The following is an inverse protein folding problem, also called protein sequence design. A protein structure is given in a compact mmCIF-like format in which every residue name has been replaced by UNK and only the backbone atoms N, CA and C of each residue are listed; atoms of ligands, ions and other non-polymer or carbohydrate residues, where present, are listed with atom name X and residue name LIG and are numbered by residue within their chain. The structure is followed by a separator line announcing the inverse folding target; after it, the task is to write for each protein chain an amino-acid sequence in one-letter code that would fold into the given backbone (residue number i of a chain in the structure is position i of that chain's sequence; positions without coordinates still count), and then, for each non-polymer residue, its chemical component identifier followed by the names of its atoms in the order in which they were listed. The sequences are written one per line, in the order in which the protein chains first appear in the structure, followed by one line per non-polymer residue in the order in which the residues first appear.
data_IF_356038666916
#
_entry.id   IF_356038666916
#
_cell.length_a   1.000
_cell.length_b   1.000
_cell.length_c   1.000
_cell.angle_alpha   90.00
_cell.angle_beta   90.00
_cell.angle_gamma   90.00
#
_symmetry.space_group_name_H-M   'P 1'
#
loop_
_entity.id
_entity.type
_entity.pdbx_description
1 polymer ?
#
# COMPACT_ATOMS: atom_id res chain seq x y z
N UNK A 1 6.19 18.57 4.88
CA UNK A 1 5.03 17.40 4.74
C UNK A 1 3.83 17.78 4.46
N UNK A 2 3.24 17.12 3.10
CA UNK A 2 2.08 17.79 2.92
C UNK A 2 0.69 17.28 3.78
N UNK A 3 0.82 15.91 4.18
CA UNK A 3 -0.01 14.72 4.37
C UNK A 3 0.12 13.95 5.99
N UNK A 4 1.72 14.54 6.53
CA UNK A 4 1.85 14.26 7.64
C UNK A 4 2.57 12.56 7.55
N UNK A 5 2.86 12.20 6.30
CA UNK A 5 3.68 11.04 5.91
C UNK A 5 5.02 10.77 6.78
N UNK A 6 5.49 11.92 6.36
CA UNK A 6 6.89 11.87 6.72
C UNK A 6 6.76 11.93 8.29
N UNK A 7 5.90 12.29 9.01
CA UNK A 7 5.99 12.27 10.50
C UNK A 7 5.52 11.08 10.49
N UNK A 8 4.39 10.36 10.55
CA UNK A 8 4.01 8.79 10.34
C UNK A 8 5.38 7.59 9.76
N UNK A 9 5.95 8.25 8.66
CA UNK A 9 7.22 7.08 8.52
C UNK A 9 8.23 7.06 9.82
N UNK A 10 8.35 8.65 10.26
CA UNK A 10 9.49 8.98 11.14
C UNK A 10 8.93 7.67 12.16
N UNK A 11 7.92 8.47 12.96
CA UNK A 11 7.44 7.47 13.76
C UNK A 11 7.30 6.11 14.09
N UNK A 12 6.65 5.49 12.83
CA UNK A 12 7.11 3.95 12.75
C UNK A 12 7.85 3.91 12.55
N UNK A 13 9.13 3.95 12.02
CA UNK A 13 10.38 3.69 11.81
C UNK A 13 10.99 3.77 13.41
N UNK A 14 11.13 4.76 13.83
CA UNK A 14 11.59 5.17 15.33
C UNK A 14 11.29 3.89 16.12
N UNK A 15 10.15 3.06 16.22
CA UNK A 15 9.71 2.14 16.80
C UNK A 15 9.76 1.24 16.52
N UNK A 16 10.60 1.16 15.32
CA UNK A 16 11.20 -0.25 14.71
C UNK A 16 10.89 -1.13 14.63
N UNK A 17 9.18 -0.59 13.75
CA UNK A 17 8.60 -1.55 12.47
C UNK A 17 7.77 -0.37 11.85
N UNK A 18 7.41 -1.09 10.55
CA UNK A 18 6.76 -0.64 9.34
C UNK A 18 6.01 -1.11 8.69
N UNK A 19 4.84 -0.43 8.23
CA UNK A 19 3.77 -1.52 6.96
C UNK A 19 4.22 -0.97 5.38
N UNK A 20 5.58 -2.10 5.42
CA UNK A 20 6.04 -2.21 4.11
C UNK A 20 5.29 -2.23 2.64
N UNK A 21 4.33 -3.36 3.39
CA UNK A 21 3.17 -3.69 1.88
C UNK A 21 1.85 -3.07 2.53
N UNK A 22 1.54 -1.85 2.27
CA UNK A 22 0.11 -1.15 2.63
C UNK A 22 -0.67 -1.65 1.86
N UNK A 23 -2.06 -2.52 3.01
CA UNK A 23 -2.95 -3.38 2.70
C UNK A 23 -3.00 -4.32 3.50
N UNK A 24 -1.82 -5.57 3.70
CA UNK A 24 -1.76 -6.22 4.25
C UNK A 24 -2.02 -6.26 5.50
N UNK A 25 -1.93 -5.24 6.24
CA UNK A 25 -1.67 -5.36 7.56
C UNK A 25 -0.72 -5.93 8.45
N UNK A 26 0.58 -6.03 7.29
CA UNK A 26 1.70 -6.39 8.26
C UNK A 26 2.88 -5.50 8.57
N UNK A 27 3.62 -5.43 9.65
CA UNK A 27 4.24 -4.44 10.04
C UNK A 27 5.60 -5.03 10.44
N UNK A 28 6.23 -4.98 9.24
CA UNK A 28 7.68 -5.67 9.54
C UNK A 28 9.23 -4.62 10.48
N UNK A 29 10.09 -5.65 11.31
CA UNK A 29 10.74 -5.38 12.27
C UNK A 29 11.61 -4.31 11.38
N UNK A 30 12.29 -3.39 12.55
CA UNK A 30 13.83 -3.35 12.12
C UNK A 30 14.29 -2.88 13.23
N UNK A 31 15.11 -1.91 13.15
CA UNK A 31 15.83 -0.93 14.52
C UNK A 31 15.42 -0.12 14.88
N UNK A 32 14.81 -0.37 16.38
CA UNK A 32 13.86 0.58 16.82
C UNK A 32 14.92 1.93 17.01
N UNK A 33 15.05 3.02 17.10
CA UNK A 33 15.40 4.44 17.25
C UNK A 33 15.99 4.33 18.87
N UNK A 34 14.99 4.30 20.12
CA UNK A 34 15.01 4.45 20.97
C UNK A 34 15.65 3.14 22.08
N UNK A 35 16.06 3.64 23.12
CA UNK A 35 15.91 2.38 24.17
C UNK A 35 14.68 1.82 24.98
N UNK A 36 13.87 2.32 24.86
CA UNK A 36 12.28 2.82 25.33
C UNK A 36 11.51 3.54 24.81
N UNK A 37 10.28 3.12 24.10
CA UNK A 37 9.02 3.62 23.77
C UNK A 37 7.96 3.64 24.66
N UNK A 38 7.34 3.94 25.18
CA UNK A 38 5.84 3.16 25.38
C UNK A 38 4.70 4.36 24.69
N UNK A 39 3.95 3.24 24.03
CA UNK A 39 2.43 3.72 23.83
C UNK A 39 1.32 3.56 24.63
N UNK A 40 0.08 4.56 24.76
CA UNK A 40 -0.58 4.73 25.99
C UNK A 40 -2.25 4.74 25.00
N UNK A 41 -2.25 3.49 24.80
CA UNK A 41 -3.74 3.16 24.58
C UNK A 41 -4.70 3.88 24.90
N UNK A 42 -5.95 4.53 24.67
CA UNK A 42 -7.41 4.29 25.47
C UNK A 42 -7.81 3.68 25.99
N UNK A 43 -7.77 1.72 26.05
CA UNK A 43 -7.93 1.09 27.12
C UNK A 43 -7.00 1.10 27.89
N UNK A 44 -5.96 1.90 28.26
CA UNK A 44 -5.13 1.73 30.21
C UNK A 44 -4.22 0.42 29.80
N UNK A 45 -4.15 -0.01 28.26
CA UNK A 45 -3.37 -0.95 27.97
C UNK A 45 -1.61 -0.10 27.38
N UNK A 46 -0.67 -0.68 27.46
CA UNK A 46 0.38 0.24 26.63
C UNK A 46 1.09 -0.89 25.90
N UNK A 47 1.45 -0.52 24.36
CA UNK A 47 2.53 -1.00 24.05
C UNK A 47 3.61 -0.61 24.45
N UNK A 48 4.58 -1.15 24.82
CA UNK A 48 5.93 -1.19 25.11
C UNK A 48 7.04 -1.79 24.27
N UNK A 49 7.98 -0.76 23.94
CA UNK A 49 9.03 -1.28 22.83
C UNK A 49 10.32 -1.02 23.68
N UNK A 50 11.22 -2.07 24.05
CA UNK A 50 12.47 -1.91 24.73
C UNK A 50 13.23 -2.26 23.82
N UNK A 51 14.84 -1.43 23.89
CA UNK A 51 15.67 -1.77 23.37
C UNK A 51 17.01 -1.66 23.84
N UNK A 52 17.34 -2.00 25.34
CA UNK A 52 18.56 -1.69 25.76
C UNK A 52 19.59 -1.58 25.16
N UNK A 53 20.19 -2.32 24.96
CA UNK A 53 21.16 -2.44 24.32
C UNK A 53 21.60 -1.65 22.64
N UNK A 54 20.12 -1.36 22.49
CA UNK A 54 20.80 -0.21 21.43
C UNK A 54 22.06 1.13 21.27
N UNK A 55 22.43 1.49 20.39
CA UNK A 55 23.19 2.36 20.16
C UNK A 55 23.94 2.39 18.76
N UNK A 56 24.85 3.56 18.41
CA UNK A 56 26.00 3.72 17.12
C UNK A 56 25.92 2.47 16.74
N UNK A 57 26.39 1.72 17.42
CA UNK A 57 27.08 0.61 16.80
C UNK A 57 26.55 -0.82 17.11
N UNK A 58 25.11 -1.14 18.06
CA UNK A 58 24.63 -1.82 18.03
C UNK A 58 23.05 -1.53 17.08
N UNK A 59 23.28 -1.65 16.27
CA UNK A 59 22.41 -1.55 15.15
C UNK A 59 21.29 -3.13 14.58
N UNK A 60 21.99 -3.77 15.18
CA UNK A 60 21.24 -5.18 14.61
C UNK A 60 20.53 -5.80 15.60
N UNK A 61 18.76 -6.47 14.98
CA UNK A 61 18.59 -7.20 15.60
C UNK A 61 18.99 -8.32 15.70
N UNK A 62 19.29 -9.03 16.94
CA UNK A 62 19.89 -10.27 17.70
C UNK A 62 18.50 -11.42 17.86
N UNK A 63 17.66 -10.14 17.81
CA UNK A 63 16.44 -11.53 18.65
C UNK A 63 15.51 -10.33 19.05
N UNK A 64 13.84 -11.29 19.21
CA UNK A 64 13.04 -9.96 19.53
C UNK A 64 12.10 -11.13 20.18
N UNK A 65 11.48 -10.77 21.70
CA UNK A 65 10.72 -11.73 22.61
C UNK A 65 9.64 -10.69 22.55
N UNK A 66 8.14 -11.12 22.38
CA UNK A 66 6.97 -10.73 22.83
C UNK A 66 6.01 -11.23 23.89
N UNK A 67 5.85 -9.90 25.31
CA UNK A 67 5.68 -10.65 26.16
C UNK A 67 6.88 -11.72 27.10
N UNK A 68 7.87 -11.55 26.39
CA UNK A 68 9.23 -12.69 26.78
C UNK A 68 9.49 -13.88 26.19
N UNK A 69 8.62 -14.10 25.01
CA UNK A 69 8.27 -15.22 24.44
C UNK A 69 9.23 -14.60 23.54
N UNK A 70 9.97 -15.77 22.54
CA UNK A 70 10.77 -15.98 21.60
C UNK A 70 9.82 -15.41 20.19
N UNK A 71 9.77 -14.69 19.59
CA UNK A 71 9.41 -14.63 18.13
C UNK A 71 10.62 -14.09 17.34
N UNK A 72 10.38 -15.35 16.39
CA UNK A 72 11.39 -15.78 15.25
C UNK A 72 11.14 -14.58 14.16
N UNK A 73 10.23 -14.41 13.87
CA UNK A 73 9.54 -13.60 12.50
C UNK A 73 9.72 -12.57 12.07
N UNK A 74 10.34 -12.10 11.10
CA UNK A 74 10.71 -10.45 11.25
C UNK A 74 9.51 -9.56 10.81
N UNK A 75 7.94 -9.64 10.68
CA UNK A 75 6.89 -8.95 10.88
C UNK A 75 5.99 -9.61 11.84
N UNK A 76 5.05 -9.06 12.10
CA UNK A 76 3.94 -9.24 12.61
C UNK A 76 2.30 -8.23 11.85
N UNK A 77 1.16 -9.45 11.62
CA UNK A 77 0.17 -8.53 11.95
C UNK A 77 -0.17 -7.93 12.51
N UNK A 78 -0.73 -6.39 12.02
CA UNK A 78 -1.13 -5.27 13.12
C UNK A 78 -2.56 -5.87 14.08
N UNK A 79 -3.34 -6.51 13.24
CA UNK A 79 -4.37 -7.71 14.13
C UNK A 79 -3.97 -8.51 15.38
N UNK A 80 -2.51 -9.21 15.37
CA UNK A 80 -2.16 -9.54 15.87
C UNK A 80 -1.42 -8.93 17.63
N UNK A 81 -1.20 -7.86 17.32
CA UNK A 81 -0.65 -6.64 18.07
C UNK A 81 -2.00 -5.93 18.95
N UNK A 82 -3.07 -5.81 18.40
CA UNK A 82 -3.93 -5.06 18.61
C UNK A 82 -5.17 -5.49 19.38
N UNK A 83 -4.92 -7.19 18.62
CA UNK A 83 -5.78 -8.23 19.82
C UNK A 83 -5.18 -8.35 21.01
N UNK A 84 -3.91 -8.34 21.40
CA UNK A 84 -3.51 -8.46 22.75
C UNK A 84 -3.63 -7.13 23.52
N UNK A 85 -3.51 -5.99 22.92
CA UNK A 85 -3.76 -5.01 23.53
C UNK A 85 -5.05 -4.84 23.94
N UNK A 86 -6.03 -5.37 23.66
CA UNK A 86 -7.41 -5.00 24.01
C UNK A 86 -7.19 -5.78 25.63
N UNK A 87 -6.44 -6.56 25.90
CA UNK A 87 -6.68 -7.64 27.39
C UNK A 87 -5.07 -7.13 28.05
N UNK A 88 -4.17 -6.56 27.30
CA UNK A 88 -3.12 -6.71 28.52
C UNK A 88 -1.76 -5.75 27.80
N UNK A 89 -1.08 -5.43 28.34
CA UNK A 89 0.00 -4.68 27.79
C UNK A 89 0.67 -5.62 27.03
N UNK A 90 1.29 -5.02 26.38
CA UNK A 90 2.38 -5.84 24.84
C UNK A 90 3.43 -5.15 25.26
N UNK A 91 4.92 -6.27 25.38
CA UNK A 91 6.12 -6.01 25.59
C UNK A 91 7.09 -6.52 23.85
N UNK A 92 7.24 -5.59 23.31
CA UNK A 92 8.55 -5.91 22.60
C UNK A 92 9.52 -5.56 22.91
N UNK A 93 10.62 -6.97 23.21
CA UNK A 93 12.08 -6.50 23.40
C UNK A 93 13.09 -7.18 22.34
N UNK A 94 13.49 -5.83 22.07
CA UNK A 94 14.71 -6.48 21.21
C UNK A 94 15.71 -6.27 21.50
N UNK A 95 16.71 -7.61 21.72
CA UNK A 95 18.08 -7.78 21.68
C UNK A 95 18.81 -7.15 20.75
N UNK A 96 19.54 -6.02 20.88
CA UNK A 96 20.82 -5.43 19.45
C UNK A 96 21.85 -5.93 19.96
N UNK A 97 22.26 -5.74 18.11
CA UNK A 97 23.53 -6.57 18.08
C UNK A 97 24.58 -5.49 17.52
N UNK A 98 26.61 -5.35 17.46
CA UNK A 98 26.67 -5.08 16.36
C UNK A 98 27.41 -5.54 15.13
N UNK A 99 26.84 -6.81 14.88
CA UNK A 99 26.46 -7.74 13.67
C UNK A 99 25.78 -8.17 13.51
N UNK A 100 25.30 -8.47 12.19
CA UNK A 100 24.56 -9.51 11.60
C UNK A 100 23.95 -10.85 12.34
N UNK A 101 23.37 -11.39 12.89
CA UNK A 101 22.69 -12.42 13.60
C UNK A 101 21.98 -13.52 12.31
N UNK A 102 21.30 -14.54 13.23
CA UNK A 102 20.41 -15.48 12.42
C UNK A 102 19.18 -15.41 12.76
N UNK A 103 18.73 -14.33 13.55
CA UNK A 103 17.35 -14.12 13.99
C UNK A 103 16.50 -13.49 12.57
N UNK A 104 15.78 -14.19 12.29
CA UNK A 104 14.94 -13.99 10.91
C UNK A 104 15.33 -14.91 9.87
N UNK A 105 16.26 -15.40 9.94
CA UNK A 105 16.48 -16.33 8.77
C UNK A 105 15.68 -17.59 8.43
N UNK A 106 14.79 -18.20 9.18
CA UNK A 106 14.01 -18.98 8.70
C UNK A 106 13.45 -18.61 8.09
N UNK A 107 13.26 -20.48 7.17
CA UNK A 107 12.11 -19.70 5.95
C UNK A 107 10.91 -19.73 6.19
N UNK A 108 10.18 -19.52 7.41
CA UNK A 108 9.11 -18.93 7.87
C UNK A 108 8.91 -17.47 8.42
N UNK A 109 10.06 -16.83 8.41
CA UNK A 109 10.24 -16.01 9.60
C UNK A 109 10.56 -14.84 8.53
N UNK A 110 10.38 -14.62 6.99
CA UNK A 110 10.68 -13.36 6.33
C UNK A 110 8.81 -13.00 6.02
N UNK A 111 8.52 -12.03 5.90
CA UNK A 111 7.35 -11.44 5.87
C UNK A 111 6.70 -11.77 4.58
N UNK A 112 5.09 -11.95 4.43
CA UNK A 112 4.62 -12.80 3.68
C UNK A 112 4.91 -11.95 1.71
N UNK A 113 5.06 -12.34 0.76
CA UNK A 113 5.21 -12.40 -0.44
C UNK A 113 3.99 -12.22 -1.26
N UNK A 114 4.21 -10.84 -2.20
CA UNK A 114 2.93 -11.00 -3.41
C UNK A 114 2.76 -12.04 -4.07
N UNK A 115 3.98 -12.50 -4.53
CA UNK A 115 4.38 -13.62 -5.06
C UNK A 115 4.35 -14.99 -4.55
N UNK A 116 4.17 -15.90 -4.84
CA UNK A 116 4.06 -17.06 -4.02
C UNK A 116 5.30 -17.57 -4.80
N UNK A 117 6.24 -18.08 -4.64
CA UNK A 117 7.36 -19.04 -4.88
C UNK A 117 8.25 -18.49 -6.15
N UNK A 118 8.89 -18.37 -7.26
CA UNK A 118 9.45 -17.93 -8.47
C UNK A 118 8.23 -17.75 -9.48
N UNK A 119 6.66 -17.41 -9.01
CA UNK A 119 5.66 -16.97 -10.17
C UNK A 119 6.01 -15.63 -10.30
N UNK A 120 5.99 -15.68 -11.66
CA UNK A 120 6.20 -13.86 -12.06
C UNK A 120 4.73 -13.42 -11.98
N UNK A 121 4.68 -12.33 -11.29
CA UNK A 121 2.89 -11.77 -11.55
C UNK A 121 2.69 -11.47 -12.97
N UNK A 122 1.46 -11.70 -13.06
CA UNK A 122 0.73 -11.53 -14.59
C UNK A 122 1.06 -10.00 -15.02
N UNK A 123 1.83 -9.51 -15.98
CA UNK A 123 1.98 -8.25 -16.35
C UNK A 123 0.03 -7.76 -16.45
N UNK A 124 0.38 -5.99 -15.45
CA UNK A 124 -0.95 -5.64 -15.87
C UNK A 124 -1.19 -5.26 -17.25
N UNK A 125 -2.80 -5.74 -17.62
CA UNK A 125 -2.96 -5.76 -18.87
C UNK A 125 -4.11 -4.53 -18.85
N UNK A 126 -3.55 -3.47 -19.74
CA UNK A 126 -4.46 -2.33 -20.24
C UNK A 126 -5.36 -3.31 -21.10
N UNK A 127 -7.04 -3.11 -20.71
CA UNK A 127 -7.43 -3.25 -21.26
C UNK A 127 -8.54 -2.91 -21.70
N UNK A 128 -8.46 -1.26 -22.01
CA UNK A 128 -8.74 -0.53 -22.51
C UNK A 128 -7.93 0.18 -23.84
N UNK A 129 -6.62 -0.24 -24.40
CA UNK A 129 -6.02 -0.47 -25.43
C UNK A 129 -6.66 -0.63 -26.70
N UNK A 130 -7.85 -1.90 -26.79
CA UNK A 130 -8.48 -2.25 -27.85
C UNK A 130 -9.79 -1.53 -28.31
N UNK A 131 -10.02 -0.93 -27.01
CA UNK A 131 -11.56 0.10 -27.35
C UNK A 131 -11.81 1.17 -28.43
N UNK A 132 -12.28 1.08 -29.21
CA UNK A 132 -12.36 2.40 -30.40
C UNK A 132 -13.30 3.04 -29.12
N UNK A 133 -13.06 4.76 -29.79
CA UNK A 133 -13.60 5.60 -29.01
C UNK A 133 -15.07 5.78 -29.86
N UNK A 134 -16.26 6.14 -28.83
CA UNK A 134 -17.05 6.95 -29.67
C UNK A 134 -17.54 7.95 -28.84
N UNK A 135 -17.28 9.26 -29.67
CA UNK A 135 -16.96 10.81 -28.93
C UNK A 135 -18.90 10.72 -29.49
N UNK A 136 -19.85 11.32 -29.10
CA UNK A 136 -21.21 11.82 -29.02
C UNK A 136 -21.79 11.13 -29.27
N UNK A 137 -23.54 11.61 -28.71
CA UNK A 137 -24.29 11.56 -28.16
C UNK A 137 -25.17 10.24 -28.51
N UNK A 138 -24.17 8.86 -29.18
CA UNK A 138 -24.74 7.50 -28.87
C UNK A 138 -23.40 6.66 -29.23
N UNK A 139 -23.23 5.50 -28.11
CA UNK A 139 -22.26 4.80 -27.95
C UNK A 139 -22.09 3.90 -29.43
N UNK A 140 -20.64 4.64 -29.77
CA UNK A 140 -20.76 3.66 -31.73
C UNK A 140 -19.95 2.31 -31.40
N UNK A 141 -20.11 1.17 -31.40
CA UNK A 141 -19.70 -0.36 -31.19
C UNK A 141 -18.62 -0.30 -31.92
N UNK A 142 -17.34 -1.03 -31.68
CA UNK A 142 -15.81 -0.40 -31.85
C UNK A 142 -15.65 -2.27 -32.83
N UNK A 143 -14.93 -2.08 -33.28
CA UNK A 143 -14.30 -3.48 -34.07
C UNK A 143 -14.05 -4.71 -33.06
N UNK A 144 -13.83 -4.20 -31.62
CA UNK A 144 -14.05 -5.27 -30.42
C UNK A 144 -14.85 -5.58 -29.74
N UNK A 145 -16.20 -4.62 -30.24
CA UNK A 145 -17.27 -4.07 -29.69
C UNK A 145 -17.76 -3.92 -28.05
N UNK A 146 -16.49 -3.34 -27.54
CA UNK A 146 -16.31 -2.53 -26.08
C UNK A 146 -16.61 -1.41 -27.03
N UNK A 147 -17.07 -0.22 -26.15
CA UNK A 147 -17.27 1.02 -26.03
C UNK A 147 -17.32 2.02 -25.15
N UNK A 148 -17.21 3.03 -25.15
CA UNK A 148 -17.04 4.21 -24.26
C UNK A 148 -18.05 5.82 -24.59
N UNK A 149 -17.95 6.21 -23.93
CA UNK A 149 -19.53 7.23 -24.23
C UNK A 149 -19.05 7.95 -22.58
N UNK A 150 -19.04 9.44 -23.05
CA UNK A 150 -19.86 10.51 -22.30
C UNK A 150 -20.62 11.57 -22.52
N UNK A 151 -21.41 12.00 -22.19
CA UNK A 151 -22.56 12.80 -22.56
C UNK A 151 -21.83 14.20 -23.45
N UNK A 152 -20.80 14.61 -22.32
CA UNK A 152 -20.37 15.86 -22.74
C UNK A 152 -18.80 16.14 -23.13
N UNK A 153 -18.24 14.94 -23.38
CA UNK A 153 -16.90 14.46 -24.09
C UNK A 153 -16.65 15.03 -25.00
N UNK A 154 -15.24 15.56 -24.74
CA UNK A 154 -14.11 15.74 -26.24
C UNK A 154 -13.08 14.89 -26.05
N UNK A 155 -12.82 14.95 -27.45
CA UNK A 155 -11.69 13.66 -27.48
C UNK A 155 -11.59 12.76 -26.77
N UNK A 156 -11.91 12.27 -26.44
CA UNK A 156 -12.55 10.71 -26.10
C UNK A 156 -11.50 9.35 -26.15
N UNK A 157 -11.22 9.34 -27.54
CA UNK A 157 -10.25 8.91 -28.04
C UNK A 157 -8.90 9.07 -27.44
N UNK A 158 -8.54 10.00 -26.82
CA UNK A 158 -7.35 10.08 -25.73
C UNK A 158 -7.21 9.99 -24.49
N UNK A 159 -8.63 9.69 -24.57
CA UNK A 159 -8.19 8.04 -22.90
C UNK A 159 -7.76 7.41 -22.67
N UNK A 160 -7.65 6.43 -24.57
CA UNK A 160 -7.48 5.01 -24.78
C UNK A 160 -5.76 5.10 -25.72
N UNK A 161 -5.43 6.38 -25.96
CA UNK A 161 -4.56 6.10 -26.61
C UNK A 161 -3.31 6.08 -26.14
N UNK A 162 -2.70 5.11 -24.69
CA UNK A 162 -1.71 5.60 -24.09
C UNK A 162 -0.87 7.00 -24.21
N UNK A 163 -1.23 7.57 -24.47
CA UNK A 163 -0.14 9.02 -24.56
C UNK A 163 -0.48 9.72 -23.48
N UNK A 164 0.30 10.17 -22.32
CA UNK A 164 0.35 10.92 -21.24
C UNK A 164 0.21 12.55 -21.93
N UNK A 165 0.67 12.98 -22.89
CA UNK A 165 0.74 14.17 -23.51
C UNK A 165 -0.50 14.69 -24.51
N UNK A 166 -1.68 13.49 -24.70
CA UNK A 166 -2.77 14.11 -25.43
C UNK A 166 -3.75 14.25 -23.82
N UNK A 167 -4.89 14.81 -23.95
CA UNK A 167 -6.26 14.42 -23.17
C UNK A 167 -7.66 14.79 -23.69
N UNK A 168 -8.65 14.52 -22.91
CA UNK A 168 -10.01 14.44 -23.34
C UNK A 168 -10.47 15.49 -22.08
N UNK A 169 -11.79 16.20 -22.76
CA UNK A 169 -12.39 17.01 -22.18
C UNK A 169 -13.66 16.89 -21.54
N UNK A 170 -13.95 16.25 -20.38
CA UNK A 170 -15.06 15.80 -20.00
C UNK A 170 -15.89 16.92 -19.25
N UNK A 171 -17.37 17.30 -19.51
CA UNK A 171 -17.91 18.38 -18.90
C UNK A 171 -18.92 17.86 -17.98
N UNK A 172 -18.97 18.96 -17.04
CA UNK A 172 -20.31 18.16 -16.11
C UNK A 172 -21.68 18.53 -16.50
N UNK A 173 -22.47 17.47 -16.50
CA UNK A 173 -23.75 17.85 -16.51
C UNK A 173 -24.96 17.46 -15.37
N UNK A 174 -25.38 19.02 -15.06
CA UNK A 174 -25.95 18.69 -13.20
C UNK A 174 -25.25 18.77 -12.23
N UNK A 175 -23.90 19.39 -12.67
CA UNK A 175 -22.40 18.99 -11.37
C UNK A 175 -22.00 17.89 -11.12
N UNK A 176 -22.49 16.84 -11.90
CA UNK A 176 -21.65 15.50 -12.33
C UNK A 176 -20.84 15.23 -13.42
N UNK A 177 -19.95 14.37 -13.88
CA UNK A 177 -19.77 13.49 -14.93
C UNK A 177 -19.44 11.90 -14.85
N UNK A 178 -20.29 11.54 -16.00
CA UNK A 178 -20.66 10.52 -15.79
C UNK A 178 -19.49 9.77 -17.19
N UNK A 179 -18.56 8.93 -17.13
CA UNK A 179 -18.05 8.54 -18.24
C UNK A 179 -18.21 6.66 -17.97
N UNK A 180 -18.86 6.13 -18.95
CA UNK A 180 -19.30 5.13 -19.35
C UNK A 180 -18.18 4.22 -20.36
N UNK A 181 -17.68 3.44 -19.81
CA UNK A 181 -16.69 2.28 -20.01
C UNK A 181 -17.61 0.50 -20.83
N UNK A 182 -18.00 0.13 -21.60
CA UNK A 182 -18.90 -0.88 -21.56
C UNK A 182 -18.20 -2.01 -22.77
N UNK A 183 -17.66 -3.41 -21.65
CA UNK A 183 -17.18 -4.06 -22.32
C UNK A 183 -18.55 -4.94 -23.20
N UNK A 184 -17.71 -5.74 -24.50
CA UNK A 184 -18.45 -6.71 -25.09
C UNK A 184 -18.73 -7.85 -24.72
N UNK A 185 -17.91 -8.35 -23.92
CA UNK A 185 -17.93 -9.48 -22.96
C UNK A 185 -17.76 -9.31 -21.73
N UNK A 186 -18.13 -9.95 -20.75
CA UNK A 186 -17.96 -9.70 -19.52
C UNK A 186 -16.28 -10.02 -18.72
N UNK A 187 -15.58 -9.06 -17.79
CA UNK A 187 -14.64 -9.01 -17.85
C UNK A 187 -14.36 -8.32 -16.49
N UNK A 188 -13.28 -9.27 -15.49
CA UNK A 188 -12.97 -8.60 -14.32
C UNK A 188 -11.85 -7.76 -14.53
N UNK A 189 -12.49 -6.53 -13.69
CA UNK A 189 -11.85 -5.39 -14.16
C UNK A 189 -11.15 -5.11 -12.13
N UNK A 190 -9.79 -5.45 -12.02
CA UNK A 190 -9.37 -4.70 -10.93
C UNK A 190 -8.49 -3.79 -10.28
N UNK A 191 -8.70 -3.17 -11.42
CA UNK A 191 -7.94 -2.07 -11.30
C UNK A 191 -8.50 -0.97 -12.77
N UNK A 192 -8.71 0.25 -11.93
CA UNK A 192 -8.83 1.80 -12.67
C UNK A 192 -7.07 2.76 -12.64
N UNK A 193 -7.11 3.64 -13.67
CA UNK A 193 -6.36 4.69 -13.45
C UNK A 193 -7.11 5.81 -13.79
N UNK A 194 -7.16 6.72 -13.37
CA UNK A 194 -7.44 8.69 -13.61
C UNK A 194 -6.28 9.43 -13.72
N UNK A 195 -5.72 9.71 -15.15
CA UNK A 195 -4.40 10.86 -14.87
C UNK A 195 -5.17 11.91 -15.52
N UNK A 196 -4.62 13.33 -14.30
CA UNK A 196 -4.92 13.89 -15.07
C UNK A 196 -4.27 14.73 -15.90
N UNK A 197 -4.84 15.77 -16.91
CA UNK A 197 -3.88 16.30 -17.91
C UNK A 197 -2.86 16.81 -17.35
N UNK A 198 -1.73 17.04 -17.62
CA UNK A 198 -0.72 18.46 -17.22
C UNK A 198 -1.05 19.67 -17.40
N UNK A 199 -0.78 20.25 -16.70
CA UNK A 199 -1.40 22.25 -16.45
C UNK A 199 -2.95 22.20 -16.54
N UNK A 200 -3.60 21.41 -15.81
CA UNK A 200 -4.89 21.55 -14.89
C UNK A 200 -4.70 21.95 -13.86
N UNK A 201 -5.02 23.02 -13.62
CA UNK A 201 -5.17 23.73 -12.40
C UNK A 201 -6.30 23.28 -11.51
N UNK A 202 -5.89 22.59 -10.41
CA UNK A 202 -6.88 21.87 -9.79
C UNK A 202 -8.55 22.83 -9.53
N UNK A 203 -9.20 22.36 -10.02
CA UNK A 203 -10.83 22.69 -10.26
C UNK A 203 -11.78 22.42 -8.81
#
# INVERSE_FOLDING_TARGET
DYNGEMSAWFIFSAMGFYPLNMGNGELVFGSPLFKKITLHHENGHDLIIEAPNNSSTNIYVGGLTINGTPYSKTSIKQTDLTDQLKTQDVVLHFDMQATPGAWGMGENDVPDSLTKGDETPDPLRDRTNSAAVVAEEVPTTLSSGDSIYCADGENLKNLLDNNSKTSATLKPTDGSISLYYTFAKPQAVSLYTLTSASGGKDS
#
